data_IF_683517888216
#
_entry.id   IF_683517888216
#
_cell.length_a   1.000
_cell.length_b   1.000
_cell.length_c   1.000
_cell.angle_alpha   90.00
_cell.angle_beta   90.00
_cell.angle_gamma   90.00
#
_symmetry.space_group_name_H-M   'P 1'
#
loop_
_entity.id
_entity.type
_entity.pdbx_description
1 polymer ?
#
# COMPACT_ATOMS: atom_id res chain seq x y z
N UNK A 1 19.21 10.22 21.17
CA UNK A 1 17.85 10.05 21.86
C UNK A 1 17.10 9.84 20.85
N UNK A 2 17.19 10.17 19.19
CA UNK A 2 16.85 10.28 18.46
C UNK A 2 16.70 8.88 17.12
N UNK A 3 17.50 8.46 17.20
CA UNK A 3 17.32 6.96 16.43
C UNK A 3 16.91 5.99 16.81
N UNK A 4 16.40 6.45 18.52
CA UNK A 4 15.65 5.32 19.18
C UNK A 4 13.97 5.59 18.62
N UNK A 5 13.48 6.86 18.60
CA UNK A 5 12.36 7.72 18.22
C UNK A 5 12.14 6.97 16.87
N UNK A 6 12.72 7.24 15.86
CA UNK A 6 12.87 6.65 14.41
C UNK A 6 12.76 5.42 14.25
N UNK A 7 13.42 4.52 15.23
CA UNK A 7 13.04 3.27 14.74
C UNK A 7 11.48 2.47 15.32
N UNK A 8 11.09 3.49 16.25
CA UNK A 8 10.42 3.15 16.68
C UNK A 8 8.46 3.39 15.85
N UNK A 9 8.79 5.07 15.24
CA UNK A 9 8.30 5.65 14.89
C UNK A 9 8.18 4.38 13.14
N UNK A 10 9.37 4.41 12.40
CA UNK A 10 9.56 3.42 11.38
C UNK A 10 8.89 2.23 11.28
N UNK A 11 8.86 1.04 12.80
CA UNK A 11 8.06 0.29 12.89
C UNK A 11 6.41 0.01 13.15
N UNK A 12 6.28 1.31 13.44
CA UNK A 12 4.77 1.55 13.75
C UNK A 12 4.27 2.18 12.22
N UNK A 13 4.82 3.11 11.76
CA UNK A 13 4.22 3.25 10.28
C UNK A 13 4.25 1.97 9.13
N UNK A 14 5.61 0.86 9.32
CA UNK A 14 5.24 -0.13 8.65
C UNK A 14 4.60 -0.94 9.36
N UNK A 15 4.11 -1.44 10.44
CA UNK A 15 2.98 -2.02 10.82
C UNK A 15 1.72 -1.35 10.52
N UNK A 16 1.20 -0.16 10.50
CA UNK A 16 -0.16 0.23 10.19
C UNK A 16 0.01 0.26 8.61
N UNK A 17 0.70 0.57 7.49
CA UNK A 17 1.11 0.03 6.31
C UNK A 17 1.04 -1.48 6.23
N UNK A 18 1.33 -2.41 6.92
CA UNK A 18 1.42 -4.02 6.91
C UNK A 18 0.64 -4.42 6.90
N UNK A 19 -0.62 -3.36 8.19
CA UNK A 19 -1.83 -3.55 9.05
C UNK A 19 -3.22 -3.63 8.05
N UNK A 20 -3.00 -2.32 7.01
CA UNK A 20 -3.62 -1.95 6.03
C UNK A 20 -3.62 -3.15 4.79
N UNK A 21 -2.71 -3.96 4.81
CA UNK A 21 -2.51 -4.94 4.18
C UNK A 21 -2.74 -4.81 2.68
N UNK A 22 -3.09 -5.94 2.07
CA UNK A 22 -3.78 -5.87 1.00
C UNK A 22 -5.24 -5.26 0.00
N UNK A 23 -5.91 -5.02 1.49
CA UNK A 23 -6.88 -3.75 1.64
C UNK A 23 -6.62 -2.62 1.10
N UNK A 24 -5.82 -2.05 1.21
CA UNK A 24 -5.43 -0.62 1.13
C UNK A 24 -5.23 -0.55 -0.32
N UNK A 25 -5.21 -1.12 -1.69
CA UNK A 25 -5.05 -1.52 -2.97
C UNK A 25 -6.74 -1.26 -3.56
N UNK A 26 -7.52 -1.82 -2.73
CA UNK A 26 -8.73 -1.59 -2.86
C UNK A 26 -9.45 -0.26 -3.15
N UNK A 27 -8.80 0.85 -2.03
CA UNK A 27 -9.07 1.85 -2.34
C UNK A 27 -8.08 3.07 -3.68
N UNK A 28 -7.09 2.15 -4.00
CA UNK A 28 -6.33 2.79 -5.16
C UNK A 28 -7.18 3.07 -6.22
N UNK A 29 -8.29 2.77 -7.06
CA UNK A 29 -9.11 2.76 -7.83
C UNK A 29 -9.83 4.45 -7.49
N UNK A 30 -10.72 4.21 -6.17
CA UNK A 30 -11.26 5.23 -6.11
C UNK A 30 -10.18 6.95 -5.60
N UNK A 31 -9.17 7.02 -5.04
CA UNK A 31 -8.03 7.57 -5.18
C UNK A 31 -7.52 8.28 -6.32
N UNK A 32 -6.90 7.24 -7.41
CA UNK A 32 -7.16 7.39 -8.54
C UNK A 32 -7.90 8.26 -9.29
N UNK A 33 -9.42 7.81 -9.10
CA UNK A 33 -10.48 8.66 -10.03
C UNK A 33 -10.99 10.26 -9.29
N UNK A 34 -10.87 10.09 -7.75
CA UNK A 34 -11.22 11.37 -6.91
C UNK A 34 -9.60 12.77 -6.57
N UNK A 35 -8.61 11.48 -6.39
CA UNK A 35 -8.04 12.83 -5.96
C UNK A 35 -6.90 13.10 -7.16
N UNK A 36 -6.54 12.57 -8.56
CA UNK A 36 -6.00 12.30 -9.43
C UNK A 36 -6.75 12.96 -10.81
N UNK A 37 -7.92 12.94 -10.60
CA UNK A 37 -9.29 13.21 -11.42
C UNK A 37 -8.66 12.25 -12.83
N UNK A 38 -8.23 11.10 -12.65
CA UNK A 38 -8.01 10.44 -13.85
C UNK A 38 -9.34 9.38 -14.62
N UNK A 39 -9.79 9.16 -15.72
CA UNK A 39 -10.79 8.60 -16.26
C UNK A 39 -10.62 7.29 -16.04
N UNK A 40 -11.83 6.96 -15.60
CA UNK A 40 -11.94 5.46 -14.65
C UNK A 40 -11.71 3.97 -15.67
N UNK A 41 -11.35 4.14 -16.69
CA UNK A 41 -11.13 3.71 -17.53
C UNK A 41 -9.53 3.19 -17.19
N UNK A 42 -8.25 4.86 -17.07
CA UNK A 42 -6.95 4.86 -17.01
C UNK A 42 -7.04 4.33 -15.89
N UNK A 43 -7.63 4.62 -14.40
CA UNK A 43 -7.27 4.44 -12.84
C UNK A 43 -7.42 2.73 -12.89
N UNK A 44 -8.47 2.35 -13.42
CA UNK A 44 -8.80 0.82 -13.17
C UNK A 44 -7.70 0.20 -13.51
N UNK A 45 -6.83 0.53 -14.64
CA UNK A 45 -5.89 0.06 -15.40
C UNK A 45 -4.55 0.17 -14.61
N UNK A 46 -4.37 1.11 -14.04
CA UNK A 46 -3.23 1.69 -13.07
C UNK A 46 -3.48 1.26 -11.54
N UNK A 47 -4.75 0.92 -11.05
CA UNK A 47 -4.93 0.05 -9.94
C UNK A 47 -4.41 -1.05 -9.79
N UNK A 48 -4.48 -1.77 -11.03
CA UNK A 48 -4.34 -3.60 -11.09
C UNK A 48 -3.10 -3.60 -11.09
N UNK A 49 -2.12 -2.63 -11.84
CA UNK A 49 -0.51 -2.86 -11.10
C UNK A 49 -0.64 -2.30 -10.07
N UNK A 50 -0.96 -1.19 -9.18
CA UNK A 50 -0.79 -0.81 -7.85
C UNK A 50 -1.40 -2.74 -7.11
N UNK A 51 -1.86 -3.30 -7.29
CA UNK A 51 -2.55 -4.15 -6.62
C UNK A 51 -1.98 -4.94 -6.65
N UNK A 52 -1.15 -5.61 -7.95
CA UNK A 52 -0.40 -6.63 -8.27
C UNK A 52 1.15 -6.66 -7.54
N UNK A 53 1.88 -5.10 -7.55
CA UNK A 53 2.92 -4.88 -6.66
C UNK A 53 2.45 -5.10 -5.12
N UNK A 54 1.33 -4.49 -4.85
CA UNK A 54 1.14 -4.58 -3.19
C UNK A 54 0.68 -6.22 -2.55
N UNK A 55 0.37 -6.93 -3.58
CA UNK A 55 0.17 -8.44 -3.35
C UNK A 55 1.58 -9.32 -3.74
N UNK A 56 2.34 -9.06 -4.90
CA UNK A 56 3.54 -9.68 -4.23
C UNK A 56 4.74 -9.03 -3.15
N UNK A 57 4.36 -7.49 -2.45
CA UNK A 57 4.74 -7.71 -1.50
C UNK A 57 4.45 -7.76 -0.22
N UNK A 58 3.12 -8.16 -0.29
CA UNK A 58 2.36 -8.82 1.17
C UNK A 58 2.82 -10.55 0.90
N UNK A 59 3.03 -11.09 -0.18
CA UNK A 59 2.98 -12.68 -0.30
C UNK A 59 5.06 -12.66 0.48
N UNK A 60 5.66 -11.65 0.26
CA UNK A 60 7.16 -11.91 0.45
C UNK A 60 7.29 -12.13 1.39
N UNK A 61 6.52 -11.24 3.05
CA UNK A 61 6.74 -11.26 3.87
C UNK A 61 6.04 -13.27 4.87
N UNK A 62 5.05 -13.18 4.37
CA UNK A 62 4.41 -14.44 4.39
C UNK A 62 4.94 -15.74 3.81
N UNK A 63 5.45 -15.78 3.08
CA UNK A 63 6.67 -17.09 2.50
C UNK A 63 7.41 -17.37 3.41
N UNK A 64 8.35 -16.81 4.32
CA UNK A 64 9.04 -16.98 5.23
C UNK A 64 8.78 -17.14 6.47
N UNK A 65 7.63 -17.90 6.18
CA UNK A 65 6.82 -17.99 7.68
C UNK A 65 6.31 -19.89 7.24
#
# INVERSE_FOLDING_TARGET
>A
MDIFLALASGAFIGAVLGFIGAGGSMLAVPILIYIFDFSPIVATTASLAVVCIAAVAGVIPKWRK
#
